data_IF_417100279674
#
_entry.id   IF_417100279674
#
_cell.length_a   1.000
_cell.length_b   1.000
_cell.length_c   1.000
_cell.angle_alpha   90.00
_cell.angle_beta   90.00
_cell.angle_gamma   90.00
#
_symmetry.space_group_name_H-M   'P 1'
#
loop_
_entity.id
_entity.type
_entity.pdbx_description
1 polymer ?
#
# COMPACT_ATOMS: atom_id res chain seq x y z
N UNK A 1 -37.76 2.27 31.79
CA UNK A 1 -36.96 3.09 31.27
C UNK A 1 -35.30 2.20 31.88
N UNK A 2 -35.52 1.83 32.88
CA UNK A 2 -34.87 1.02 33.41
C UNK A 2 -34.80 -0.81 33.29
N UNK A 3 -33.51 -1.10 32.28
CA UNK A 3 -33.93 -2.66 32.57
C UNK A 3 -32.96 -3.43 33.35
N UNK A 4 -33.39 -3.71 34.59
CA UNK A 4 -32.69 -4.33 35.32
C UNK A 4 -31.55 -5.57 35.16
N UNK A 5 -31.52 -5.68 33.83
CA UNK A 5 -30.49 -6.47 33.22
C UNK A 5 -29.25 -5.18 33.10
N UNK A 6 -29.10 -4.24 32.93
CA UNK A 6 -28.35 -3.41 32.26
C UNK A 6 -27.62 -3.06 34.01
N UNK A 7 -28.53 -2.95 35.23
CA UNK A 7 -27.38 -2.39 35.85
C UNK A 7 -26.91 -3.53 36.69
N UNK A 8 -27.21 -4.79 37.10
CA UNK A 8 -26.44 -5.98 37.24
C UNK A 8 -25.12 -6.65 36.46
N UNK A 9 -25.26 -6.24 35.09
CA UNK A 9 -23.90 -6.14 34.87
C UNK A 9 -23.26 -5.18 34.78
N UNK A 10 -23.14 -3.88 34.92
CA UNK A 10 -22.72 -2.97 35.54
C UNK A 10 -21.58 -3.35 36.86
N UNK A 11 -22.79 -3.60 37.72
CA UNK A 11 -22.29 -4.27 39.11
C UNK A 11 -21.01 -5.06 39.01
N UNK A 12 -21.50 -6.07 38.16
CA UNK A 12 -20.64 -7.46 37.48
C UNK A 12 -19.07 -7.16 37.07
N UNK A 13 -19.07 -5.84 36.58
CA UNK A 13 -17.76 -5.65 35.65
C UNK A 13 -17.13 -4.84 36.58
N UNK A 14 -18.00 -3.75 37.38
CA UNK A 14 -17.06 -2.84 38.25
C UNK A 14 -16.54 -3.67 39.68
N UNK A 15 -16.46 -4.53 39.58
CA UNK A 15 -16.15 -5.72 41.18
C UNK A 15 -15.63 -6.63 40.39
N UNK A 16 -14.97 -6.88 38.72
CA UNK A 16 -14.22 -7.44 38.60
C UNK A 16 -13.16 -7.13 37.72
N UNK A 17 -12.60 -5.40 37.76
CA UNK A 17 -11.45 -4.63 37.09
C UNK A 17 -10.39 -5.17 37.95
N UNK A 18 -10.19 -5.64 39.30
CA UNK A 18 -9.03 -6.32 39.10
C UNK A 18 -8.57 -7.16 38.60
N UNK A 19 -9.32 -8.05 38.21
CA UNK A 19 -8.96 -9.13 37.09
C UNK A 19 -7.82 -8.62 35.95
N UNK A 20 -9.03 -7.58 35.11
CA UNK A 20 -8.27 -6.79 34.18
C UNK A 20 -7.21 -6.12 34.65
N UNK A 21 -6.89 -5.71 35.37
CA UNK A 21 -5.43 -5.01 35.99
C UNK A 21 -5.08 -6.30 36.15
N UNK A 22 -4.99 -7.40 36.80
CA UNK A 22 -4.08 -8.46 36.77
C UNK A 22 -3.45 -8.89 35.43
N UNK A 23 -4.76 -9.35 34.97
CA UNK A 23 -3.99 -9.67 33.54
C UNK A 23 -3.45 -9.02 32.19
N UNK A 24 -3.69 -7.89 32.67
CA UNK A 24 -3.06 -6.90 32.19
C UNK A 24 -1.33 -6.48 32.24
N UNK A 25 -1.40 -6.91 33.17
CA UNK A 25 0.27 -6.73 33.83
C UNK A 25 1.21 -7.79 33.19
N UNK A 26 0.52 -8.63 32.54
CA UNK A 26 1.23 -10.03 32.40
C UNK A 26 1.73 -9.10 31.08
N UNK A 27 1.04 -8.55 30.49
CA UNK A 27 1.61 -7.54 29.01
C UNK A 27 2.42 -6.22 29.23
N UNK A 28 2.99 -5.74 30.58
CA UNK A 28 4.02 -5.12 30.69
C UNK A 28 4.86 -4.82 29.56
N UNK A 29 5.48 -5.72 30.00
CA UNK A 29 6.65 -5.87 28.31
C UNK A 29 6.58 -5.68 26.85
N UNK A 30 5.32 -5.18 26.62
CA UNK A 30 5.37 -5.07 25.10
C UNK A 30 5.23 -3.83 24.62
N UNK A 31 5.26 -2.68 25.33
CA UNK A 31 6.09 -1.31 25.15
C UNK A 31 5.09 -0.37 24.92
N UNK A 32 3.47 -0.68 25.22
CA UNK A 32 2.06 -0.15 25.43
C UNK A 32 1.89 0.40 26.59
N UNK A 33 1.74 1.47 27.15
CA UNK A 33 1.20 1.91 28.26
C UNK A 33 0.04 1.13 29.35
N UNK A 34 0.21 0.60 30.19
CA UNK A 34 -0.75 -0.32 30.94
C UNK A 34 -1.99 0.50 30.86
N UNK A 35 -2.09 1.55 30.90
CA UNK A 35 -3.88 2.05 31.17
C UNK A 35 -4.57 1.95 30.02
N UNK A 36 -3.49 2.07 28.83
CA UNK A 36 -4.26 1.68 27.74
C UNK A 36 -4.55 -0.41 27.67
N UNK A 37 -3.77 -0.95 28.43
CA UNK A 37 -4.08 -1.92 28.09
C UNK A 37 -4.69 -2.48 29.12
N UNK A 38 -4.69 -1.87 30.22
CA UNK A 38 -6.32 -2.09 31.40
C UNK A 38 -7.58 -1.78 30.49
N UNK A 39 -7.70 -0.49 29.79
CA UNK A 39 -9.14 0.52 28.78
C UNK A 39 -9.24 -1.00 28.08
N UNK A 40 -8.02 -1.55 27.02
CA UNK A 40 -8.84 -2.64 25.92
C UNK A 40 -9.32 -3.70 27.00
N UNK A 41 -8.25 -4.68 28.03
CA UNK A 41 -9.04 -5.20 28.71
C UNK A 41 -10.44 -5.31 29.37
N UNK A 42 -10.81 -3.44 29.75
CA UNK A 42 -11.61 -3.66 30.06
C UNK A 42 -12.83 -3.81 28.84
N UNK A 43 -12.53 -3.43 27.81
CA UNK A 43 -13.73 -4.19 26.72
C UNK A 43 -13.80 -5.61 26.76
N UNK A 44 -12.80 -6.19 26.59
CA UNK A 44 -12.13 -7.58 26.91
C UNK A 44 -13.49 -8.04 27.89
N UNK A 45 -13.50 -7.54 28.80
CA UNK A 45 -14.70 -7.94 30.13
C UNK A 45 -16.01 -7.69 30.21
N UNK A 46 -16.15 -6.17 29.18
CA UNK A 46 -17.55 -6.25 28.79
C UNK A 46 -18.41 -7.40 27.91
N UNK A 47 -17.36 -7.34 27.08
CA UNK A 47 -17.84 -8.63 26.25
C UNK A 47 -18.13 -9.87 26.57
N UNK A 48 -16.80 -9.96 27.59
CA UNK A 48 -17.51 -11.35 28.44
C UNK A 48 -18.89 -11.46 29.07
N UNK A 49 -19.12 -10.59 30.13
CA UNK A 49 -20.10 -10.64 30.29
C UNK A 49 -21.27 -10.41 29.87
N UNK A 50 -21.36 -9.92 28.72
CA UNK A 50 -22.38 -9.74 27.86
C UNK A 50 -22.84 -11.29 27.08
N UNK A 51 -21.45 -11.98 26.99
CA UNK A 51 -21.64 -13.24 26.16
C UNK A 51 -21.21 -14.33 26.89
N UNK A 52 -21.54 -14.20 28.42
CA UNK A 52 -21.59 -15.30 29.41
C UNK A 52 -22.74 -15.67 29.27
N UNK A 53 -22.38 -17.48 28.94
CA UNK A 53 -23.15 -18.88 29.53
C UNK A 53 -23.27 -19.29 30.49
N UNK A 54 -24.26 -19.51 31.78
CA UNK A 54 -23.63 -20.04 33.13
C UNK A 54 -24.38 -21.72 32.97
N UNK A 55 -24.92 -21.80 32.18
CA UNK A 55 -25.63 -23.14 31.23
C UNK A 55 -24.23 -24.21 31.32
N UNK A 56 -22.84 -23.51 30.83
CA UNK A 56 -21.54 -24.13 30.44
C UNK A 56 -21.33 -24.75 31.55
N UNK A 57 -21.25 -24.10 33.06
CA UNK A 57 -20.52 -24.94 34.14
C UNK A 57 -19.41 -24.41 33.95
N UNK A 58 -19.14 -23.55 33.58
CA UNK A 58 -17.66 -22.75 33.75
C UNK A 58 -17.44 -21.39 34.92
N UNK A 59 -16.54 -20.95 35.43
CA UNK A 59 -16.56 -19.62 36.31
C UNK A 59 -16.31 -18.50 35.54
N UNK A 60 -17.34 -17.45 35.57
CA UNK A 60 -17.01 -16.36 34.37
C UNK A 60 -15.57 -16.10 34.78
N UNK A 61 -15.02 -15.79 35.82
CA UNK A 61 -13.61 -15.19 36.24
C UNK A 61 -12.54 -16.23 35.17
N UNK A 62 -12.96 -17.67 34.83
CA UNK A 62 -12.02 -18.60 33.32
C UNK A 62 -12.79 -18.10 32.62
N UNK A 63 -13.82 -17.74 31.64
CA UNK A 63 -14.14 -17.08 30.37
C UNK A 63 -13.51 -15.85 30.11
N UNK A 64 -14.03 -15.02 31.25
CA UNK A 64 -13.70 -13.49 31.12
C UNK A 64 -12.43 -13.47 31.10
N UNK A 65 -11.21 -14.41 31.57
CA UNK A 65 -9.76 -14.22 31.11
C UNK A 65 -9.36 -14.41 30.49
N UNK A 66 -10.00 -15.03 29.60
CA UNK A 66 -9.92 -15.22 28.07
C UNK A 66 -10.06 -14.29 27.22
N UNK A 67 -11.39 -13.84 27.47
CA UNK A 67 -11.89 -13.15 26.46
C UNK A 67 -10.92 -11.31 26.53
N UNK A 68 -10.16 -11.27 28.40
CA UNK A 68 -9.39 -10.26 28.27
C UNK A 68 -8.38 -10.38 27.48
N UNK A 69 -7.81 -11.91 27.86
CA UNK A 69 -5.92 -12.21 27.08
C UNK A 69 -6.35 -11.79 25.51
N UNK A 70 -7.34 -12.27 24.85
CA UNK A 70 -7.85 -11.76 23.59
C UNK A 70 -7.93 -10.71 23.20
N UNK A 71 -8.72 -9.94 23.69
CA UNK A 71 -9.12 -8.24 23.37
C UNK A 71 -7.42 -7.60 23.38
N UNK A 72 -6.89 -7.87 24.69
CA UNK A 72 -5.63 -7.39 24.78
C UNK A 72 -3.89 -8.12 23.66
N UNK A 73 -4.27 -9.18 23.11
CA UNK A 73 -3.59 -9.78 21.73
C UNK A 73 -3.79 -9.29 20.71
N UNK A 74 -4.97 -9.09 20.42
CA UNK A 74 -5.60 -8.28 19.39
C UNK A 74 -5.52 -7.17 19.24
N UNK A 75 -5.06 -6.38 19.84
CA UNK A 75 -4.91 -4.76 19.89
C UNK A 75 -2.90 -4.96 19.64
N UNK A 76 -2.28 -6.07 20.42
CA UNK A 76 -0.71 -5.50 20.21
C UNK A 76 -0.47 -6.55 18.58
N UNK A 77 -1.12 -7.30 17.84
CA UNK A 77 -0.71 -7.51 17.24
C UNK A 77 -1.30 -6.37 16.06
N UNK A 78 -2.49 -5.73 16.40
CA UNK A 78 -2.86 -4.62 15.00
C UNK A 78 -1.69 -3.59 15.38
N UNK A 79 -1.09 -3.22 16.47
CA UNK A 79 -0.28 -1.91 16.98
C UNK A 79 1.49 -2.98 16.49
N UNK A 80 1.63 -4.04 16.37
CA UNK A 80 3.16 -4.27 15.84
C UNK A 80 3.17 -3.97 14.29
N UNK A 81 1.71 -3.86 13.54
CA UNK A 81 2.03 -3.08 12.07
C UNK A 81 2.47 -1.97 12.13
N UNK A 82 2.44 -0.80 13.04
CA UNK A 82 2.82 0.24 12.95
C UNK A 82 4.21 0.42 13.80
N UNK A 83 4.41 -0.20 14.58
CA UNK A 83 6.37 -0.17 15.63
C UNK A 83 6.82 0.24 14.51
N UNK A 84 7.26 0.13 13.25
CA UNK A 84 8.17 0.21 12.31
C UNK A 84 8.17 1.88 11.70
N UNK A 85 6.65 2.66 11.84
CA UNK A 85 6.95 3.53 12.15
C UNK A 85 7.73 5.01 12.60
N UNK A 86 8.68 5.43 12.05
CA UNK A 86 9.57 6.66 12.73
C UNK A 86 9.06 7.89 12.04
N UNK A 87 8.89 8.68 13.44
CA UNK A 87 8.75 10.25 13.16
C UNK A 87 9.44 10.96 12.02
N UNK A 88 8.87 11.82 10.98
CA UNK A 88 10.20 12.50 10.30
C UNK A 88 10.17 13.58 10.93
N UNK A 89 9.90 14.11 12.02
CA UNK A 89 10.62 15.15 13.26
C UNK A 89 11.46 14.67 13.36
N UNK A 90 11.50 13.65 14.02
CA UNK A 90 12.92 12.50 14.93
C UNK A 90 13.87 12.92 14.43
N UNK A 91 14.63 13.77 15.81
CA UNK A 91 15.92 13.76 15.25
C UNK A 91 17.27 12.36 15.08
N UNK A 92 17.78 12.08 13.84
CA UNK A 92 18.67 11.30 13.17
C UNK A 92 19.61 11.42 14.11
N UNK A 93 20.87 12.35 14.13
CA UNK A 93 21.52 12.98 14.71
C UNK A 93 22.01 14.64 15.47
N UNK A 94 22.50 14.89 16.36
CA UNK A 94 22.97 16.29 17.09
C UNK A 94 23.94 16.78 16.39
N UNK A 95 24.92 17.98 16.01
CA UNK A 95 25.76 18.05 15.75
C UNK A 95 26.91 18.87 16.47
N UNK A 96 28.10 18.82 16.79
CA UNK A 96 28.78 19.37 18.17
C UNK A 96 27.83 20.54 18.23
N UNK A 97 27.17 21.71 17.72
CA UNK A 97 26.55 22.79 17.74
C UNK A 97 25.71 22.46 18.57
N UNK A 98 24.78 21.73 18.83
CA UNK A 98 23.26 21.50 18.99
C UNK A 98 22.61 21.25 17.86
N UNK A 99 22.75 21.43 17.05
CA UNK A 99 21.77 21.69 15.93
C UNK A 99 21.25 19.84 15.22
N UNK A 100 19.94 19.77 15.06
CA UNK A 100 19.24 18.54 15.57
C UNK A 100 19.21 18.37 13.65
N UNK A 101 19.45 16.81 13.57
CA UNK A 101 19.62 16.62 11.75
C UNK A 101 18.19 15.68 11.86
N UNK A 102 17.28 16.28 11.28
CA UNK A 102 15.91 15.43 11.17
C UNK A 102 15.82 14.64 10.08
N UNK A 103 14.97 13.74 10.29
CA UNK A 103 15.17 12.46 9.03
C UNK A 103 14.58 13.39 8.12
N UNK A 104 13.51 14.27 8.05
CA UNK A 104 12.72 15.27 7.10
C UNK A 104 13.66 15.89 5.81
N UNK A 105 15.45 16.62 6.44
CA UNK A 105 16.32 16.85 5.80
C UNK A 105 16.74 16.15 4.70
N UNK A 106 16.89 14.75 5.19
CA UNK A 106 17.61 13.35 4.77
C UNK A 106 16.52 13.24 3.27
N UNK A 107 15.08 13.29 3.94
CA UNK A 107 14.23 12.77 2.63
C UNK A 107 14.58 13.39 1.61
N UNK A 108 15.15 13.43 0.64
CA UNK A 108 15.27 13.63 -0.73
C UNK A 108 13.90 13.33 -1.70
N UNK A 109 14.34 13.93 -2.58
CA UNK A 109 13.24 13.32 -4.08
C UNK A 109 13.64 12.29 -4.60
N UNK A 110 13.55 11.47 -5.64
CA UNK A 110 14.23 10.80 -6.40
C UNK A 110 15.18 11.63 -7.73
N UNK A 111 16.40 11.52 -7.83
CA UNK A 111 17.40 12.26 -8.74
C UNK A 111 16.45 12.25 -10.13
N UNK A 112 16.08 11.24 -10.82
CA UNK A 112 15.65 10.91 -11.75
C UNK A 112 14.34 11.92 -12.46
N UNK A 113 13.86 12.39 -11.05
CA UNK A 113 12.58 13.30 -11.95
C UNK A 113 12.71 14.17 -12.99
N UNK A 114 14.10 15.08 -12.88
CA UNK A 114 14.02 15.76 -14.02
C UNK A 114 14.82 15.43 -15.07
N UNK A 115 15.72 14.42 -14.75
CA UNK A 115 16.49 13.70 -16.21
C UNK A 115 15.82 13.00 -16.84
N UNK A 116 14.54 11.88 -16.23
CA UNK A 116 14.17 11.59 -17.04
C UNK A 116 13.24 12.38 -17.73
N UNK A 117 12.65 13.34 -17.61
CA UNK A 117 11.82 14.41 -18.94
C UNK A 117 12.75 14.77 -19.57
N UNK A 118 14.03 15.08 -19.36
CA UNK A 118 14.62 15.37 -20.27
C UNK A 118 15.20 14.18 -21.56
N UNK A 119 15.43 13.16 -20.69
CA UNK A 119 16.01 11.77 -21.96
C UNK A 119 14.35 11.21 -22.41
N UNK A 120 13.32 11.69 -22.13
CA UNK A 120 12.35 10.99 -22.62
C UNK A 120 12.11 12.40 -23.93
N UNK A 121 12.22 13.26 -23.70
CA UNK A 121 12.02 14.54 -24.77
C UNK A 121 13.08 14.08 -26.15
N UNK A 122 14.46 13.80 -25.47
CA UNK A 122 15.59 13.86 -26.66
C UNK A 122 15.33 12.05 -27.23
N UNK A 123 14.56 11.48 -26.40
CA UNK A 123 14.09 9.39 -27.60
C UNK A 123 13.01 9.94 -28.31
N UNK A 124 12.14 10.41 -27.63
CA UNK A 124 10.73 11.50 -28.79
C UNK A 124 11.03 12.05 -30.09
N UNK A 125 12.34 12.83 -29.88
CA UNK A 125 12.93 13.32 -30.97
C UNK A 125 13.76 12.48 -31.77
N UNK A 126 14.68 11.74 -31.33
CA UNK A 126 14.73 10.41 -32.17
C UNK A 126 14.26 9.87 -33.02
N UNK A 127 12.87 8.93 -32.48
CA UNK A 127 11.70 8.80 -32.74
C UNK A 127 11.56 9.53 -33.87
N UNK A 128 11.00 10.66 -33.76
CA UNK A 128 10.08 11.15 -34.46
C UNK A 128 11.49 11.22 -36.10
N UNK A 129 12.47 11.86 -35.53
CA UNK A 129 13.47 11.33 -37.10
C UNK A 129 13.06 10.41 -37.89
N UNK A 130 13.71 9.45 -36.87
CA UNK A 130 13.46 7.93 -37.85
C UNK A 130 12.25 7.40 -38.65
N UNK A 131 11.21 7.89 -37.80
CA UNK A 131 9.72 7.97 -37.98
C UNK A 131 9.75 8.46 -39.95
N UNK A 132 10.48 10.13 -39.93
CA UNK A 132 11.22 10.52 -40.79
C UNK A 132 11.46 10.22 -42.24
N UNK A 133 11.93 8.80 -42.06
CA UNK A 133 12.78 8.31 -42.95
C UNK A 133 11.75 6.92 -43.00
N UNK A 134 10.35 6.35 -43.24
CA UNK A 134 9.54 5.81 -43.61
C UNK A 134 9.02 6.05 -44.78
N UNK A 135 8.67 4.92 -45.21
CA UNK A 135 7.77 5.39 -46.52
C UNK A 135 6.14 5.82 -45.89
N UNK A 136 5.59 6.63 -46.58
CA UNK A 136 4.53 6.83 -45.94
C UNK A 136 3.40 5.71 -45.31
N UNK A 137 3.63 4.71 -46.32
CA UNK A 137 2.80 3.48 -45.60
C UNK A 137 2.87 2.92 -44.65
N UNK A 138 4.65 2.46 -44.50
CA UNK A 138 5.27 1.76 -43.29
C UNK A 138 4.93 2.84 -42.30
N UNK A 139 5.00 4.12 -42.07
CA UNK A 139 5.06 5.81 -40.59
C UNK A 139 3.37 5.06 -40.40
N UNK A 140 2.68 5.23 -41.98
CA UNK A 140 1.04 5.22 -41.10
C UNK A 140 0.44 3.50 -40.85
N UNK A 141 1.04 2.34 -41.09
CA UNK A 141 1.20 1.39 -39.92
C UNK A 141 1.91 1.51 -38.99
N UNK A 142 3.04 1.84 -38.32
CA UNK A 142 3.20 2.63 -36.78
C UNK A 142 2.78 3.06 -36.30
N UNK A 143 2.16 4.39 -36.59
CA UNK A 143 0.99 5.40 -36.19
C UNK A 143 -0.13 4.53 -35.39
N UNK A 144 -0.93 3.84 -36.38
CA UNK A 144 -1.90 3.51 -35.83
C UNK A 144 -1.97 2.38 -35.04
N UNK A 145 -0.89 1.36 -35.26
CA UNK A 145 -0.44 0.21 -34.40
C UNK A 145 0.09 0.53 -32.71
N UNK A 146 1.15 1.80 -32.44
CA UNK A 146 1.23 2.58 -31.89
C UNK A 146 0.87 3.45 -31.14
N UNK A 147 -0.13 3.90 -31.97
CA UNK A 147 -1.49 5.31 -31.09
C UNK A 147 -0.19 6.27 -31.36
N UNK A 148 0.83 6.52 -32.60
CA UNK A 148 2.01 8.04 -32.12
C UNK A 148 0.74 8.90 -32.76
N UNK A 149 -0.76 8.52 -32.68
CA UNK A 149 -1.52 9.67 -33.50
C UNK A 149 -3.17 10.16 -32.31
N UNK A 150 -3.51 11.05 -32.62
CA UNK A 150 -4.61 11.09 -32.07
C UNK A 150 -5.84 10.20 -32.24
N UNK A 151 -5.44 8.76 -32.73
CA UNK A 151 -6.43 7.97 -33.25
C UNK A 151 -6.21 6.85 -32.33
N UNK A 152 -5.62 6.63 -31.44
CA UNK A 152 -5.27 5.86 -30.85
C UNK A 152 -4.66 4.09 -31.10
N UNK A 153 -4.26 3.27 -30.21
CA UNK A 153 -3.67 2.47 -30.72
C UNK A 153 -4.71 1.40 -31.30
N UNK A 154 -4.23 0.58 -32.56
CA UNK A 154 -5.04 -0.61 -33.11
C UNK A 154 -4.20 -2.05 -33.40
N UNK A 155 -4.70 -3.13 -33.06
CA UNK A 155 -4.25 -4.67 -33.49
C UNK A 155 -3.91 -4.65 -34.85
N UNK A 156 -3.47 -5.87 -34.65
CA UNK A 156 -2.47 -5.72 -36.38
C UNK A 156 -3.73 -6.21 -37.33
N UNK A 157 -4.87 -6.86 -36.49
CA UNK A 157 -5.91 -7.43 -37.24
C UNK A 157 -7.09 -6.30 -38.18
N UNK A 158 -7.04 -5.28 -37.34
CA UNK A 158 -8.04 -3.77 -37.60
C UNK A 158 -6.92 -2.94 -38.25
N UNK A 159 -5.44 -2.66 -38.25
CA UNK A 159 -4.67 -2.18 -39.32
C UNK A 159 -4.52 -2.79 -40.50
N UNK A 160 -4.90 -4.39 -40.62
CA UNK A 160 -5.11 -4.75 -41.86
C UNK A 160 -6.50 -4.47 -42.16
N UNK A 161 -7.75 -4.45 -41.56
CA UNK A 161 -8.55 -4.42 -42.21
C UNK A 161 -8.82 -2.93 -42.79
N UNK A 162 -7.85 -1.95 -42.17
CA UNK A 162 -8.07 -0.69 -42.68
C UNK A 162 -7.36 -0.20 -43.77
N UNK A 163 -6.45 -1.40 -43.93
CA UNK A 163 -4.94 -1.02 -44.93
C UNK A 163 -5.62 -2.03 -46.27
N UNK A 164 -6.61 -2.72 -46.59
CA UNK A 164 -7.12 -3.46 -47.17
C UNK A 164 -5.87 -5.03 -47.45
N UNK A 165 -4.93 -5.34 -46.07
CA UNK A 165 -4.05 -6.48 -46.69
C UNK A 165 -4.09 -7.61 -45.85
N UNK A 166 -3.47 -8.52 -45.41
CA UNK A 166 -3.80 -9.74 -44.31
C UNK A 166 -2.86 -9.60 -43.26
N UNK A 167 -3.48 -9.58 -42.25
CA UNK A 167 -2.54 -9.75 -40.88
C UNK A 167 -1.49 -9.99 -40.85
N UNK A 168 -1.03 -11.16 -41.57
CA UNK A 168 -0.06 -12.23 -41.66
C UNK A 168 1.18 -10.74 -42.39
N UNK A 169 0.75 -10.26 -43.29
CA UNK A 169 1.48 -9.52 -43.60
C UNK A 169 2.14 -8.17 -43.33
N UNK A 170 0.84 -7.35 -42.65
CA UNK A 170 1.34 -6.18 -41.46
C UNK A 170 1.90 -6.73 -40.37
N UNK A 171 1.73 -7.98 -39.94
CA UNK A 171 2.78 -8.74 -38.55
C UNK A 171 4.28 -8.67 -39.08
N UNK A 172 4.31 -9.28 -40.68
CA UNK A 172 5.50 -9.15 -41.51
C UNK A 172 6.37 -7.94 -41.79
N UNK A 173 5.92 -6.99 -42.18
CA UNK A 173 5.91 -5.31 -42.15
C UNK A 173 6.29 -4.67 -40.99
N UNK A 174 5.82 -4.92 -39.71
CA UNK A 174 5.93 -4.49 -38.04
C UNK A 174 7.37 -4.66 -38.16
N UNK A 175 7.32 -5.94 -38.20
CA UNK A 175 8.77 -6.73 -37.69
C UNK A 175 10.10 -5.78 -38.27
N UNK A 176 10.04 -6.11 -39.62
CA UNK A 176 10.37 -5.18 -40.57
C UNK A 176 10.94 -3.75 -40.28
N UNK A 177 9.74 -3.16 -40.19
CA UNK A 177 10.08 -1.41 -39.80
C UNK A 177 10.72 -1.09 -38.55
N UNK A 178 10.20 -2.28 -37.54
CA UNK A 178 10.98 -1.61 -35.78
C UNK A 178 12.58 -2.24 -35.82
N UNK A 179 12.84 -3.43 -37.08
CA UNK A 179 14.33 -3.85 -37.28
C UNK A 179 14.92 -2.57 -37.51
N UNK A 180 14.40 -1.88 -38.65
CA UNK A 180 14.48 -0.55 -39.44
C UNK A 180 14.83 0.55 -38.28
N UNK A 181 13.62 0.62 -37.52
CA UNK A 181 13.87 1.99 -36.82
C UNK A 181 14.87 1.75 -35.85
N UNK A 182 15.24 0.57 -35.38
CA UNK A 182 16.44 0.36 -34.67
C UNK A 182 17.44 0.98 -35.26
N UNK A 183 17.92 0.12 -36.32
CA UNK A 183 19.08 0.50 -37.39
C UNK A 183 19.31 2.21 -37.41
N UNK A 184 18.07 3.28 -37.40
CA UNK A 184 18.16 4.65 -37.69
C UNK A 184 18.58 5.30 -36.38
N UNK A 185 17.98 4.84 -35.20
CA UNK A 185 18.38 5.42 -33.80
C UNK A 185 19.73 5.30 -33.53
N UNK A 186 20.09 3.81 -33.48
CA UNK A 186 21.33 4.07 -33.71
C UNK A 186 22.63 4.74 -34.60
N UNK A 187 21.77 5.24 -35.38
CA UNK A 187 23.04 6.21 -36.14
C UNK A 187 22.72 7.20 -35.42
N UNK A 188 21.23 7.37 -35.20
CA UNK A 188 21.51 9.43 -34.38
C UNK A 188 21.92 9.51 -33.72
N UNK A 189 22.16 8.42 -32.12
CA UNK A 189 23.20 8.20 -31.45
C UNK A 189 24.54 8.37 -31.39
#
# INVERSE_FOLDING_TARGET
IDDPSGESKKILIERKLRLVVYIAGKFDNSGVNIEDLISIGSIGLIKAVNTFDPSKNIKLATYASRCIENEILMYLRRNNKTKSNISIDEPLNVDWDGNELLLSDILGTDSDIISKNIDNETDIQLLKEALGKLSERERKIMELRYGLTSLGEKTQKEVADMMGISQSYISRLEKRIITRLKKEIIKLV
#
